data_IF_693531154251
#
_entry.id   IF_693531154251
#
_cell.length_a   1.000
_cell.length_b   1.000
_cell.length_c   1.000
_cell.angle_alpha   90.00
_cell.angle_beta   90.00
_cell.angle_gamma   90.00
#
_symmetry.space_group_name_H-M   'P 1'
#
loop_
_entity.id
_entity.type
_entity.pdbx_description
1 polymer ?
#
# COMPACT_ATOMS: atom_id res chain seq x y z
N UNK A 1 8.82 -7.65 1.36
CA UNK A 1 8.33 -8.10 0.55
C UNK A 1 8.13 -9.34 0.62
N UNK A 2 6.80 -9.87 1.00
CA UNK A 2 6.54 -11.71 1.23
C UNK A 2 6.74 -12.11 -0.50
N UNK A 3 7.57 -12.84 -0.98
CA UNK A 3 7.57 -13.26 -2.19
C UNK A 3 6.82 -14.99 -2.19
N UNK A 4 6.20 -15.13 -2.02
CA UNK A 4 5.18 -16.37 -2.20
C UNK A 4 5.43 -17.23 -3.24
N UNK A 5 6.12 -18.37 -3.10
CA UNK A 5 6.81 -19.11 -4.04
C UNK A 5 5.81 -20.37 -4.64
N UNK A 6 5.00 -19.68 -5.82
CA UNK A 6 3.75 -20.51 -6.16
C UNK A 6 4.21 -21.65 -7.30
N UNK A 7 4.56 -22.57 -7.28
CA UNK A 7 5.40 -23.21 -7.95
C UNK A 7 4.26 -23.68 -10.05
N UNK A 8 5.27 -23.49 -10.79
CA UNK A 8 4.93 -23.16 -12.13
C UNK A 8 4.20 -24.40 -12.67
N UNK A 9 2.90 -24.45 -12.99
CA UNK A 9 2.42 -25.13 -13.79
C UNK A 9 0.93 -25.64 -13.00
N UNK A 10 0.82 -25.59 -11.70
CA UNK A 10 -0.58 -25.68 -10.63
C UNK A 10 -1.68 -24.77 -11.22
N UNK A 11 -2.61 -25.40 -11.37
CA UNK A 11 -4.08 -24.59 -11.50
C UNK A 11 -4.37 -24.11 -10.13
N UNK A 12 -3.46 -23.52 -9.10
CA UNK A 12 -3.87 -22.66 -8.22
C UNK A 12 -4.54 -21.91 -8.23
N UNK A 13 -6.18 -22.04 -8.07
CA UNK A 13 -6.94 -21.29 -7.39
C UNK A 13 -6.54 -20.35 -6.18
N UNK A 14 -6.98 -18.64 -6.71
CA UNK A 14 -6.80 -17.60 -5.65
C UNK A 14 -7.05 -18.04 -4.26
N UNK A 15 -8.24 -18.92 -4.44
CA UNK A 15 -8.60 -19.52 -3.20
C UNK A 15 -8.08 -20.97 -2.66
N UNK A 16 -6.95 -21.33 -3.39
CA UNK A 16 -6.07 -21.98 -2.93
C UNK A 16 -5.39 -21.49 -2.15
N UNK A 17 -4.69 -20.81 -2.71
CA UNK A 17 -2.99 -20.11 -2.01
C UNK A 17 -4.29 -18.95 -0.86
N UNK A 18 -5.15 -18.47 -0.58
CA UNK A 18 -5.46 -18.55 0.66
C UNK A 18 -6.10 -19.26 1.41
N UNK A 19 -6.49 -20.62 1.24
CA UNK A 19 -6.47 -21.33 2.38
C UNK A 19 -5.29 -21.92 2.71
N UNK A 20 -3.86 -21.85 1.91
CA UNK A 20 -2.10 -22.42 2.46
C UNK A 20 -1.95 -21.05 2.74
N UNK A 21 -1.80 -19.90 2.38
CA UNK A 21 -1.34 -18.62 3.48
C UNK A 21 -1.61 -18.58 5.20
N UNK A 22 -3.61 -18.93 5.07
CA UNK A 22 -4.39 -19.15 6.22
C UNK A 22 -3.81 -20.94 7.22
N UNK A 23 -3.78 -21.86 6.70
CA UNK A 23 -3.57 -22.96 7.19
C UNK A 23 -1.79 -22.60 7.98
N UNK A 24 -0.55 -22.11 7.17
CA UNK A 24 0.66 -22.21 7.38
C UNK A 24 0.24 -20.82 9.25
N UNK A 25 -0.22 -19.88 9.08
CA UNK A 25 -0.43 -18.63 10.12
C UNK A 25 -1.18 -19.35 11.67
N UNK A 26 -1.79 -20.20 11.38
CA UNK A 26 -2.83 -20.55 12.44
C UNK A 26 -4.05 -19.27 12.44
N UNK A 27 -5.52 -20.14 13.02
CA UNK A 27 -6.51 -19.65 12.75
C UNK A 27 -6.55 -17.65 13.30
N UNK A 28 -5.36 -17.12 12.28
CA UNK A 28 -5.80 -15.56 12.82
C UNK A 28 -6.65 -14.87 11.18
N UNK A 29 -7.48 -14.08 11.87
CA UNK A 29 -8.29 -14.07 10.69
C UNK A 29 -7.76 -13.15 9.38
N UNK A 30 -7.98 -14.38 8.76
CA UNK A 30 -6.96 -13.97 7.41
C UNK A 30 -7.21 -12.54 6.48
N UNK A 31 -7.79 -12.18 6.87
CA UNK A 31 -8.01 -10.73 6.44
C UNK A 31 -7.72 -9.62 6.46
N UNK A 32 -6.92 -8.58 5.76
CA UNK A 32 -6.02 -7.28 5.89
C UNK A 32 -7.02 -6.81 6.53
N UNK A 33 -6.76 -5.55 7.21
CA UNK A 33 -7.40 -4.48 8.25
C UNK A 33 -8.38 -3.86 7.24
N UNK A 34 -9.12 -3.49 7.65
CA UNK A 34 -10.64 -2.60 6.74
C UNK A 34 -10.19 -2.11 5.95
N UNK A 35 -10.29 -1.94 4.92
CA UNK A 35 -10.13 -0.58 3.68
C UNK A 35 -8.73 -0.60 3.20
N UNK A 36 -8.11 -2.21 3.61
CA UNK A 36 -6.89 -2.93 2.88
C UNK A 36 -6.87 -3.69 1.64
N UNK A 37 -6.02 -3.87 0.87
CA UNK A 37 -5.56 -4.99 -0.13
C UNK A 37 -4.94 -5.70 0.12
N UNK A 38 -5.17 -7.14 -0.39
CA UNK A 38 -3.97 -8.52 -0.38
C UNK A 38 -3.79 -8.39 -1.77
N UNK A 39 -2.54 -8.49 -1.98
CA UNK A 39 -2.35 -8.65 -3.67
C UNK A 39 -1.50 -10.04 -3.56
N UNK A 40 -2.63 -11.11 -4.42
CA UNK A 40 -2.28 -12.74 -4.22
C UNK A 40 -1.10 -12.00 -6.01
N UNK A 41 -0.63 -13.49 -6.30
CA UNK A 41 0.21 -13.52 -7.48
C UNK A 41 -0.34 -12.78 -8.67
N UNK A 42 -1.57 -13.28 -8.98
CA UNK A 42 -2.77 -12.75 -10.27
C UNK A 42 -2.44 -11.07 -10.33
N UNK A 43 -2.97 -10.59 -8.67
CA UNK A 43 -3.51 -9.13 -8.85
C UNK A 43 -2.32 -8.81 -8.75
N UNK A 44 -1.27 -8.87 -8.45
CA UNK A 44 0.50 -8.40 -8.37
C UNK A 44 1.13 -8.77 -9.84
N UNK A 45 0.91 -9.77 -10.35
CA UNK A 45 0.83 -9.02 -12.04
C UNK A 45 0.75 -8.39 -12.89
N UNK A 46 -0.82 -8.11 -12.40
CA UNK A 46 -1.70 -7.26 -13.10
C UNK A 46 -1.24 -5.75 -12.87
N UNK A 47 -0.99 -5.75 -11.59
CA UNK A 47 -0.68 -4.34 -10.46
C UNK A 47 0.92 -3.60 -11.23
N UNK A 48 1.80 -4.79 -11.13
CA UNK A 48 2.97 -4.36 -11.85
C UNK A 48 3.12 -4.06 -13.15
N UNK A 49 1.93 -5.02 -14.58
CA UNK A 49 2.22 -4.72 -15.60
C UNK A 49 1.69 -3.19 -15.70
N UNK A 50 0.32 -2.84 -14.57
CA UNK A 50 -0.10 -1.34 -14.86
C UNK A 50 1.65 -0.12 -14.42
N UNK A 51 1.64 -0.53 -13.63
CA UNK A 51 3.38 0.33 -12.88
C UNK A 51 4.61 0.50 -14.16
N UNK A 52 4.50 -1.00 -14.29
CA UNK A 52 5.93 -0.68 -15.74
C UNK A 52 5.32 0.52 -16.65
N UNK A 53 4.22 0.27 -17.07
CA UNK A 53 3.61 1.25 -18.24
C UNK A 53 3.47 2.78 -17.63
N UNK A 54 3.55 2.93 -16.19
CA UNK A 54 3.68 4.28 -15.46
C UNK A 54 4.90 4.80 -15.36
N UNK A 55 6.16 3.83 -15.17
CA UNK A 55 7.30 4.31 -15.27
C UNK A 55 8.17 4.41 -16.91
N UNK A 56 7.54 3.47 -17.67
CA UNK A 56 7.81 3.73 -19.04
C UNK A 56 7.52 5.24 -19.51
N UNK A 57 6.40 5.60 -19.06
CA UNK A 57 5.83 7.05 -19.25
C UNK A 57 6.35 8.06 -19.03
N UNK A 58 6.95 7.75 -17.65
CA UNK A 58 7.74 8.97 -16.82
C UNK A 58 8.65 9.21 -17.72
N UNK A 59 9.83 8.19 -17.63
CA UNK A 59 10.73 7.92 -18.05
C UNK A 59 11.11 9.32 -19.98
N UNK A 60 10.28 8.38 -20.34
CA UNK A 60 10.44 8.95 -22.10
C UNK A 60 9.79 10.57 -22.10
N UNK A 61 9.54 11.23 -20.58
CA UNK A 61 9.49 12.37 -21.11
C UNK A 61 10.02 12.99 -19.88
N UNK A 62 11.45 12.33 -19.52
CA UNK A 62 12.42 12.71 -18.69
C UNK A 62 12.25 13.19 -17.18
N UNK A 63 10.92 12.63 -17.17
CA UNK A 63 10.50 12.69 -15.31
C UNK A 63 11.95 11.65 -14.40
N UNK A 64 12.12 12.24 -13.02
CA UNK A 64 12.88 11.63 -12.04
C UNK A 64 11.59 10.80 -11.43
N UNK A 65 12.31 9.41 -10.76
CA UNK A 65 11.91 9.00 -10.00
C UNK A 65 12.64 9.40 -8.58
N UNK A 66 11.26 9.45 -7.64
CA UNK A 66 11.92 9.82 -6.09
C UNK A 66 10.67 9.12 -5.32
N UNK A 67 10.64 9.07 -3.85
CA UNK A 67 9.86 8.57 -2.87
C UNK A 67 10.02 9.30 -1.59
N UNK A 68 9.19 9.60 -1.13
CA UNK A 68 9.15 9.68 0.77
C UNK A 68 8.61 9.12 1.69
N UNK A 69 8.70 8.92 2.88
CA UNK A 69 7.88 8.43 3.68
C UNK A 69 6.28 8.14 3.69
N UNK A 70 6.13 7.05 3.85
CA UNK A 70 4.59 7.12 3.88
C UNK A 70 4.01 7.75 5.70
N UNK A 71 4.30 7.95 6.21
CA UNK A 71 4.04 8.44 7.61
C UNK A 71 5.02 9.84 7.83
N UNK A 72 4.30 10.81 7.39
CA UNK A 72 4.81 12.32 7.57
C UNK A 72 3.72 12.97 8.89
N UNK A 73 4.26 14.28 9.28
CA UNK A 73 3.74 15.13 10.06
C UNK A 73 2.43 15.65 9.82
N UNK A 74 0.97 15.40 10.61
CA UNK A 74 0.48 16.29 10.38
C UNK A 74 0.12 17.77 9.79
N UNK A 75 0.58 18.72 10.09
CA UNK A 75 1.16 19.81 10.21
C UNK A 75 1.15 19.95 8.43
N UNK A 76 1.61 19.23 7.99
CA UNK A 76 1.84 18.97 6.28
C UNK A 76 0.23 19.76 5.46
N UNK A 77 -1.05 18.68 5.86
CA UNK A 77 -1.96 18.48 5.21
C UNK A 77 -3.41 19.78 5.89
N UNK A 78 -2.87 19.97 7.27
CA UNK A 78 -3.92 21.46 7.93
C UNK A 78 -3.64 22.47 7.55
N UNK A 79 -2.58 22.43 7.37
CA UNK A 79 -1.81 24.16 6.97
C UNK A 79 -2.35 24.49 5.45
N UNK A 80 -2.79 24.05 4.56
CA UNK A 80 -3.55 24.47 2.93
C UNK A 80 -4.72 23.90 2.84
N UNK A 81 -5.71 22.90 3.90
CA UNK A 81 -7.30 22.73 3.48
C UNK A 81 -7.82 23.20 4.46
N UNK A 82 -7.65 23.67 5.58
CA UNK A 82 -8.12 23.78 7.19
C UNK A 82 -8.25 22.40 7.80
N UNK A 83 -9.34 23.02 8.92
CA UNK A 83 -9.33 21.62 9.77
C UNK A 83 -10.15 20.40 9.06
N UNK A 84 -11.05 20.60 8.73
CA UNK A 84 -11.92 19.81 8.24
C UNK A 84 -11.48 18.56 7.25
N UNK A 85 -9.87 18.61 6.41
CA UNK A 85 -9.70 17.65 6.36
C UNK A 85 -9.23 16.22 7.11
N UNK A 86 -9.10 17.01 8.53
CA UNK A 86 -8.37 16.39 9.50
C UNK A 86 -9.50 15.16 9.97
N UNK A 87 -10.78 15.00 9.95
CA UNK A 87 -11.44 14.15 9.80
C UNK A 87 -11.31 13.01 8.52
N UNK A 88 -10.77 12.86 8.15
CA UNK A 88 -10.57 12.37 6.53
C UNK A 88 -9.31 11.50 6.87
N UNK A 89 -8.22 12.12 7.60
CA UNK A 89 -6.64 11.91 7.39
C UNK A 89 -6.63 10.77 8.12
N UNK A 90 -5.84 9.87 7.98
CA UNK A 90 -5.60 8.43 8.62
C UNK A 90 -4.56 9.10 9.83
N UNK A 91 -4.31 9.63 10.81
CA UNK A 91 -3.44 10.38 11.70
C UNK A 91 -3.50 9.64 13.21
N UNK A 92 -2.49 9.75 14.43
CA UNK A 92 -2.37 9.26 15.37
C UNK A 92 -1.30 10.24 16.22
N UNK A 93 -0.74 10.19 17.08
CA UNK A 93 0.04 10.13 17.87
C UNK A 93 0.70 9.26 18.08
N UNK A 94 2.31 9.41 17.81
CA UNK A 94 3.22 8.21 17.55
C UNK A 94 3.78 7.61 19.66
N UNK A 95 4.71 7.53 19.97
CA UNK A 95 5.45 6.85 21.03
C UNK A 95 5.99 8.79 21.48
N UNK A 96 6.32 9.31 20.94
CA UNK A 96 6.86 10.49 21.08
C UNK A 96 5.77 11.52 21.32
N UNK A 97 4.54 11.12 21.24
CA UNK A 97 3.76 12.27 21.26
C UNK A 97 3.52 13.13 20.03
N UNK A 98 4.13 12.89 19.17
CA UNK A 98 4.04 13.68 17.91
C UNK A 98 2.93 13.39 16.87
N UNK A 99 2.19 14.56 16.74
CA UNK A 99 0.81 14.37 14.94
C UNK A 99 1.42 13.49 14.17
N UNK A 100 1.17 12.89 13.61
CA UNK A 100 1.64 11.95 12.60
C UNK A 100 -0.07 11.33 11.71
N UNK A 101 0.63 11.23 10.44
CA UNK A 101 -0.53 10.85 9.41
C UNK A 101 -0.06 10.05 8.56
N UNK A 102 -0.70 8.96 8.27
CA UNK A 102 -0.28 8.18 6.66
C UNK A 102 -1.01 9.29 5.85
N UNK A 103 0.08 9.89 4.58
CA UNK A 103 0.21 10.45 3.69
C UNK A 103 -1.37 10.00 2.91
N UNK A 104 -2.40 11.40 2.62
CA UNK A 104 -3.51 10.92 1.89
C UNK A 104 -3.37 11.52 0.19
N UNK A 105 -2.03 12.00 0.01
CA UNK A 105 -1.58 12.40 -0.98
C UNK A 105 -0.08 12.82 -1.62
N UNK A 106 0.71 12.68 -2.48
CA UNK A 106 2.12 12.81 -2.47
C UNK A 106 2.53 14.34 -2.82
N UNK A 107 1.26 15.61 -3.31
CA UNK A 107 1.94 17.28 -3.51
C UNK A 107 2.46 17.53 -2.31
N UNK A 108 2.38 17.32 -0.92
CA UNK A 108 3.09 18.12 0.21
C UNK A 108 3.90 17.82 0.58
N UNK A 109 4.49 16.22 0.01
CA UNK A 109 5.80 15.83 0.67
C UNK A 109 7.20 16.29 -0.29
#
# INVERSE_FOLDING_TARGET
MVVLHVKKGSKTSVNDVRLEVALSVGIIMAQGVRGTRDFYPEDMRLRNWLFDNFDDAALLHGFQEYDAPVLESEELYTRKQGEEITQQLYNFKDKGDRKVALRPEMTPS
#
